data_IF_498927293438
#
_entry.id   IF_498927293438
#
_cell.length_a   1.000
_cell.length_b   1.000
_cell.length_c   1.000
_cell.angle_alpha   90.00
_cell.angle_beta   90.00
_cell.angle_gamma   90.00
#
_symmetry.space_group_name_H-M   'P 1'
#
loop_
_entity.id
_entity.type
_entity.pdbx_description
1 polymer ?
#
# COMPACT_ATOMS: atom_id res chain seq x y z
N UNK A 1 9.73 18.90 13.52
CA UNK A 1 10.07 20.05 12.89
C UNK A 1 8.14 19.70 12.06
N UNK A 2 7.94 20.50 12.84
CA UNK A 2 6.23 20.86 12.18
C UNK A 2 6.17 21.71 11.42
N UNK A 3 6.18 21.87 10.01
CA UNK A 3 6.72 22.48 8.83
C UNK A 3 5.50 22.07 7.50
N UNK A 4 4.77 22.82 7.41
CA UNK A 4 3.75 21.92 6.25
C UNK A 4 2.76 21.63 7.09
N UNK A 5 1.50 21.92 6.42
CA UNK A 5 0.16 21.62 7.02
C UNK A 5 -0.54 19.99 6.07
N UNK A 6 0.97 19.67 5.80
CA UNK A 6 0.53 18.27 5.02
C UNK A 6 -0.88 17.62 6.13
N UNK A 7 -1.63 17.32 5.47
CA UNK A 7 -2.75 16.28 5.58
C UNK A 7 -2.84 14.78 5.27
N UNK A 8 -2.44 13.78 5.97
CA UNK A 8 -2.72 12.45 5.83
C UNK A 8 -4.19 12.20 4.39
N UNK A 9 -5.36 13.03 4.90
CA UNK A 9 -6.53 12.48 3.58
C UNK A 9 -6.35 13.24 2.49
N UNK A 10 -5.90 14.72 2.93
CA UNK A 10 -5.33 15.33 0.80
C UNK A 10 -4.56 14.30 0.18
N UNK A 11 -3.52 13.95 0.42
CA UNK A 11 -2.71 12.68 -0.07
C UNK A 11 -3.69 11.47 -0.47
N UNK A 12 -4.31 11.24 0.39
CA UNK A 12 -5.10 9.76 0.35
C UNK A 12 -6.08 9.87 -0.26
N UNK A 13 -6.96 10.98 -0.97
CA UNK A 13 -7.47 11.44 -1.90
C UNK A 13 -7.18 11.53 -3.19
N UNK A 14 -5.96 12.38 -3.37
CA UNK A 14 -5.03 12.74 -4.90
C UNK A 14 -5.12 11.49 -4.93
N UNK A 15 -4.33 10.37 -4.32
CA UNK A 15 -4.04 9.07 -4.20
C UNK A 15 -4.93 8.54 -5.38
N UNK A 16 -5.93 8.80 -4.78
CA UNK A 16 -7.15 8.16 -5.16
C UNK A 16 -7.63 8.40 -6.15
N UNK A 17 -7.36 9.72 -6.67
CA UNK A 17 -7.83 10.30 -7.51
C UNK A 17 -6.87 9.92 -8.88
N UNK A 18 -5.30 9.84 -8.32
CA UNK A 18 -4.46 9.57 -9.79
C UNK A 18 -4.59 8.26 -9.76
N UNK A 19 -4.84 7.54 -9.24
CA UNK A 19 -5.14 5.76 -9.48
C UNK A 19 -6.12 5.27 -10.32
N UNK A 20 -7.60 6.48 -10.68
CA UNK A 20 -8.66 6.17 -11.33
C UNK A 20 -8.46 6.60 -12.08
N UNK A 21 -7.27 8.23 -12.56
CA UNK A 21 -6.87 8.20 -14.00
C UNK A 21 -5.89 7.47 -14.53
N UNK A 22 -5.33 6.08 -13.51
CA UNK A 22 -4.28 5.38 -14.53
C UNK A 22 -2.59 5.90 -14.02
N UNK A 23 -2.78 6.72 -13.37
CA UNK A 23 -1.03 7.43 -13.04
C UNK A 23 -0.76 6.88 -11.80
N UNK A 24 -0.13 5.81 -11.98
CA UNK A 24 -0.40 4.81 -10.77
C UNK A 24 1.39 5.22 -10.20
N UNK A 25 1.97 5.69 -10.80
CA UNK A 25 3.51 6.03 -10.05
C UNK A 25 2.76 7.47 -9.36
N UNK A 26 1.84 8.82 -9.87
CA UNK A 26 1.70 9.11 -8.87
C UNK A 26 0.47 8.92 -8.18
N UNK A 27 -0.06 8.15 -7.91
CA UNK A 27 -1.04 7.27 -7.00
C UNK A 27 -0.13 6.64 -5.60
N UNK A 28 1.03 6.03 -5.99
CA UNK A 28 2.71 5.55 -5.27
C UNK A 28 2.68 6.56 -4.34
N UNK A 29 2.88 7.48 -5.26
CA UNK A 29 3.66 8.88 -4.28
C UNK A 29 2.70 9.30 -3.44
N UNK A 30 1.75 9.76 -3.71
CA UNK A 30 0.49 10.56 -2.76
C UNK A 30 0.51 9.05 -1.69
N UNK A 31 0.06 7.75 -2.02
CA UNK A 31 -0.42 6.63 -0.80
C UNK A 31 1.11 7.07 0.24
N UNK A 32 2.57 6.86 -0.20
CA UNK A 32 3.38 6.83 0.95
C UNK A 32 3.63 8.25 1.54
N UNK A 33 2.82 9.37 1.10
CA UNK A 33 3.44 10.74 1.70
C UNK A 33 1.63 10.47 2.94
N UNK A 34 1.01 9.49 3.19
CA UNK A 34 -0.13 9.27 4.22
C UNK A 34 0.64 8.73 4.80
N UNK A 35 1.25 7.69 4.79
CA UNK A 35 2.11 7.03 5.37
C UNK A 35 3.55 7.18 6.15
N UNK A 36 3.84 8.35 5.44
CA UNK A 36 5.35 8.94 5.87
C UNK A 36 4.75 10.29 7.11
N UNK A 37 3.88 10.61 6.98
CA UNK A 37 2.70 11.57 7.87
C UNK A 37 2.43 10.77 9.29
N UNK A 38 2.55 9.63 9.23
CA UNK A 38 2.19 9.02 10.46
C UNK A 38 2.94 8.30 11.42
N UNK A 39 3.18 7.99 12.67
CA UNK A 39 4.30 8.00 13.74
C UNK A 39 4.33 6.18 13.36
N UNK A 40 5.58 5.56 13.30
CA UNK A 40 6.03 4.49 12.43
C UNK A 40 5.69 3.85 13.70
N UNK A 41 5.43 3.63 14.98
CA UNK A 41 4.85 2.66 15.91
C UNK A 41 3.14 2.44 16.17
N UNK A 42 2.58 1.93 15.45
CA UNK A 42 0.92 1.78 15.68
C UNK A 42 0.33 2.20 16.43
N UNK A 43 0.70 1.45 17.91
CA UNK A 43 0.18 1.53 19.31
C UNK A 43 0.20 3.43 19.55
N UNK A 44 0.95 3.89 18.61
CA UNK A 44 1.01 5.35 19.30
C UNK A 44 -0.15 6.50 18.27
N UNK A 45 -0.49 5.72 17.27
CA UNK A 45 -1.97 5.79 16.52
C UNK A 45 -3.21 6.08 16.87
N UNK A 46 -3.71 7.06 16.51
CA UNK A 46 -5.01 7.30 17.25
C UNK A 46 -6.13 6.00 15.81
N UNK A 47 -6.82 5.49 16.38
CA UNK A 47 -7.78 4.18 15.28
C UNK A 47 -8.02 5.19 14.33
N UNK A 48 -8.43 6.26 14.07
CA UNK A 48 -8.66 7.14 12.58
C UNK A 48 -7.20 7.50 11.75
N UNK A 49 -6.14 7.43 12.63
CA UNK A 49 -4.79 7.55 11.66
C UNK A 49 -4.40 6.19 11.66
N UNK A 50 -4.45 5.01 12.40
CA UNK A 50 -4.69 3.39 11.98
C UNK A 50 -5.26 3.10 10.62
N UNK A 51 -6.19 3.54 10.52
CA UNK A 51 -7.61 3.19 9.60
C UNK A 51 -7.03 3.94 8.24
N UNK A 52 -6.83 5.30 8.31
CA UNK A 52 -5.86 6.08 7.30
C UNK A 52 -4.59 5.33 6.50
N UNK A 53 -4.00 5.14 7.56
CA UNK A 53 -2.80 4.61 7.06
C UNK A 53 -3.15 2.64 6.48
N UNK A 54 -3.95 2.08 7.10
CA UNK A 54 -4.21 0.56 6.45
C UNK A 54 -4.42 0.87 5.12
N UNK A 55 -5.69 2.28 4.74
CA UNK A 55 -6.16 2.04 3.57
C UNK A 55 -5.27 2.20 3.06
N UNK A 56 -3.97 3.47 3.05
CA UNK A 56 -3.14 3.45 2.50
C UNK A 56 -1.98 2.14 2.05
N UNK A 57 -1.94 1.98 3.00
CA UNK A 57 -1.20 0.49 2.47
C UNK A 57 -1.55 -0.77 1.84
N UNK A 58 -2.85 -0.68 1.61
CA UNK A 58 -3.98 -1.57 0.91
C UNK A 58 -3.81 -1.16 -0.36
N UNK A 59 -4.17 0.15 -0.71
CA UNK A 59 -4.30 0.99 -1.87
C UNK A 59 -2.35 1.21 -2.53
N UNK A 60 -1.39 1.49 -1.62
CA UNK A 60 -0.41 1.24 -2.13
C UNK A 60 -0.05 -0.92 -2.77
N UNK A 61 -0.69 -1.57 -2.19
CA UNK A 61 -0.57 -3.22 -2.58
C UNK A 61 -0.91 -3.06 -3.87
N UNK A 62 -2.31 -2.96 -4.05
CA UNK A 62 -3.05 -2.66 -4.99
C UNK A 62 -2.00 -2.26 -6.51
N UNK A 63 -1.26 -0.67 -6.15
CA UNK A 63 -0.79 0.03 -7.24
C UNK A 63 0.33 -0.70 -7.28
N UNK A 64 1.08 -1.27 -6.44
CA UNK A 64 2.74 -1.94 -7.33
C UNK A 64 2.33 -3.33 -7.29
N UNK A 65 1.23 -4.09 -7.45
CA UNK A 65 1.07 -4.91 -8.24
C UNK A 65 0.61 -4.85 -9.39
N UNK A 66 -0.48 -3.53 -9.76
CA UNK A 66 -0.34 -3.15 -11.18
C UNK A 66 1.00 -2.82 -11.74
N UNK A 67 2.65 -2.45 -11.28
CA UNK A 67 3.60 -2.79 -11.92
C UNK A 67 4.13 -3.41 -12.04
N UNK A 68 3.87 -4.60 -11.29
CA UNK A 68 4.51 -6.29 -11.03
C UNK A 68 5.15 -6.20 -10.28
N UNK A 69 5.34 -5.08 -9.33
CA UNK A 69 6.42 -5.16 -8.22
C UNK A 69 5.78 -6.01 -6.91
N UNK A 70 5.46 -7.44 -7.32
CA UNK A 70 5.00 -8.25 -6.52
C UNK A 70 5.84 -8.26 -5.36
N UNK A 71 7.02 -7.98 -5.02
CA UNK A 71 7.70 -8.27 -3.92
C UNK A 71 7.09 -7.17 -3.17
N UNK A 72 6.68 -5.60 -3.37
CA UNK A 72 6.66 -4.34 -2.95
C UNK A 72 5.10 -4.31 -2.76
N UNK A 73 4.20 -5.13 -3.28
CA UNK A 73 3.03 -4.94 -3.38
C UNK A 73 2.27 -6.33 -2.27
N UNK A 74 3.55 -7.43 -1.72
CA UNK A 74 3.26 -8.66 -1.18
C UNK A 74 3.38 -7.56 0.84
N UNK A 75 4.69 -7.04 0.50
CA UNK A 75 4.82 -6.51 1.68
C UNK A 75 3.65 -5.36 2.39
N UNK A 76 3.48 -4.59 1.04
CA UNK A 76 2.26 -3.86 1.82
C UNK A 76 0.99 -4.33 2.51
N UNK A 77 0.70 -5.41 1.90
CA UNK A 77 -0.28 -6.25 1.82
C UNK A 77 -0.39 -6.99 3.34
N UNK A 78 0.71 -7.48 3.86
CA UNK A 78 1.12 -8.12 4.82
C UNK A 78 1.29 -7.21 5.78
N UNK A 79 1.59 -5.78 5.53
CA UNK A 79 1.83 -4.68 6.67
C UNK A 79 0.09 -4.03 6.83
N UNK A 80 -0.75 -4.69 6.03
CA UNK A 80 -2.42 -4.29 6.05
C UNK A 80 -2.61 -5.31 7.04
N UNK A 81 -2.55 -6.11 6.60
CA UNK A 81 -3.31 -7.78 7.23
C UNK A 81 -2.68 -7.49 9.25
N UNK A 82 -1.31 -7.26 8.83
CA UNK A 82 -0.67 -7.08 10.52
C UNK A 82 -1.56 -5.81 11.50
N UNK A 83 -2.13 -4.70 10.88
CA UNK A 83 -2.77 -3.63 11.34
C UNK A 83 -4.36 -4.06 11.75
N UNK A 84 -4.89 -4.39 10.10
CA UNK A 84 -6.59 -5.40 10.52
C UNK A 84 -6.41 -6.35 9.72
N UNK A 85 -6.46 -7.63 10.58
CA UNK A 85 -6.18 -8.85 10.21
C UNK A 85 -8.21 -9.58 9.89
N UNK A 86 -8.31 -9.39 8.96
CA UNK A 86 -9.59 -9.37 8.01
C UNK A 86 -9.32 -10.51 7.03
N UNK A 87 -10.48 -11.31 6.99
CA UNK A 87 -10.20 -12.17 5.84
C UNK A 87 -10.15 -11.40 4.43
N UNK A 88 -10.71 -10.56 4.01
CA UNK A 88 -9.68 -9.48 2.68
C UNK A 88 -8.80 -9.67 2.85
N UNK A 89 -8.19 -8.87 4.40
CA UNK A 89 -6.21 -8.66 3.53
C UNK A 89 -6.11 -9.91 3.63
N UNK A 90 -6.24 -11.04 4.60
CA UNK A 90 -5.51 -12.47 4.18
C UNK A 90 -5.46 -13.16 3.01
N UNK A 91 -7.14 -12.63 2.27
CA UNK A 91 -6.78 -13.04 0.62
C UNK A 91 -5.84 -12.32 0.21
N UNK A 92 -5.70 -10.95 -0.01
CA UNK A 92 -4.89 -10.04 -0.63
C UNK A 92 -3.44 -10.79 -0.38
N UNK A 93 -3.00 -10.95 0.92
CA UNK A 93 -1.62 -11.48 0.94
C UNK A 93 -1.54 -12.64 0.28
N UNK A 94 -2.34 -13.71 0.39
CA UNK A 94 -2.48 -14.98 0.06
C UNK A 94 -2.26 -14.80 -1.76
N UNK A 95 -3.00 -14.02 -2.42
CA UNK A 95 -2.99 -13.92 -3.91
C UNK A 95 -1.33 -13.19 -4.41
N UNK A 96 -1.36 -12.40 -3.73
CA UNK A 96 0.40 -11.87 -3.94
C UNK A 96 1.33 -12.92 -3.58
N UNK A 97 1.01 -13.19 -2.76
CA UNK A 97 2.51 -14.36 -2.51
C UNK A 97 2.72 -15.37 -3.76
N UNK A 98 1.24 -15.55 -4.10
CA UNK A 98 1.27 -16.75 -5.68
C UNK A 98 1.44 -16.12 -6.50
N UNK A 99 0.97 -14.82 -6.96
CA UNK A 99 1.47 -14.53 -7.97
C UNK A 99 3.38 -13.78 -8.18
N UNK A 100 3.87 -13.60 -6.56
CA UNK A 100 5.29 -13.43 -7.13
C UNK A 100 5.45 -14.70 -6.89
N UNK A 101 5.42 -16.01 -6.67
CA UNK A 101 5.67 -17.42 -6.62
C UNK A 101 5.76 -17.53 -8.44
N UNK A 102 4.56 -16.97 -8.98
CA UNK A 102 4.74 -17.59 -10.88
C UNK A 102 5.56 -16.79 -11.62
N UNK A 103 5.72 -15.18 -11.08
CA UNK A 103 6.21 -14.25 -11.30
C UNK A 103 8.03 -14.16 -11.18
N UNK A 104 8.48 -15.50 -10.65
CA UNK A 104 9.83 -16.12 -10.42
C UNK A 104 10.04 -16.75 -11.42
N UNK A 105 8.73 -18.14 -11.86
CA UNK A 105 9.32 -18.62 -12.26
C UNK A 105 8.87 -18.22 -13.80
N UNK A 106 8.57 -17.28 -14.60
CA UNK A 106 8.87 -16.49 -15.91
C UNK A 106 9.86 -16.13 -15.91
N UNK A 107 10.59 -15.52 -15.00
CA UNK A 107 11.67 -14.90 -15.09
C UNK A 107 12.90 -15.82 -15.27
N UNK A 108 12.83 -16.83 -14.51
CA UNK A 108 13.73 -18.42 -14.85
C UNK A 108 13.37 -18.88 -15.65
N UNK A 109 12.53 -18.78 -16.73
CA UNK A 109 12.26 -19.82 -17.75
C UNK A 109 12.61 -18.68 -19.40
N UNK A 110 12.40 -17.50 -19.44
CA UNK A 110 12.91 -16.87 -20.26
C UNK A 110 14.58 -16.30 -20.50
N UNK A 111 15.59 -17.11 -19.73
CA UNK A 111 16.69 -16.88 -19.24
C UNK A 111 17.46 -17.94 -19.80
#
# INVERSE_FOLDING_TARGET
>A
MLGCNDNPNRHFELGNWYYEKGLIDEAILEYREVIRLYPNEIKLMKREDLELASKAHYNLAIAYSKKGWFEYALKEAETTFNMYPTKENYEMVELLKKRKSLDLIEINSDS
#
